data_IF_930278885031
#
_entry.id   IF_930278885031
#
_cell.length_a   1.000
_cell.length_b   1.000
_cell.length_c   1.000
_cell.angle_alpha   90.00
_cell.angle_beta   90.00
_cell.angle_gamma   90.00
#
_symmetry.space_group_name_H-M   'P 1'
#
loop_
_entity.id
_entity.type
_entity.pdbx_description
1 polymer ?
#
# COMPACT_ATOMS: atom_id res chain seq x y z
N UNK A 1 -20.26 21.29 -35.84
CA UNK A 1 -19.51 20.37 -35.18
C UNK A 1 -19.48 19.09 -35.06
N UNK A 2 -18.10 18.73 -35.88
CA UNK A 2 -17.79 17.25 -35.69
C UNK A 2 -18.17 16.72 -34.57
N UNK A 3 -18.50 15.60 -34.45
CA UNK A 3 -18.65 14.80 -33.20
C UNK A 3 -17.61 13.86 -33.20
N UNK A 4 -16.49 13.69 -32.76
CA UNK A 4 -15.27 12.64 -32.78
C UNK A 4 -16.13 11.54 -32.12
N UNK A 5 -15.59 10.49 -32.98
CA UNK A 5 -16.12 9.11 -32.70
C UNK A 5 -15.00 8.48 -32.14
N UNK A 6 -15.80 8.52 -30.91
CA UNK A 6 -14.36 7.49 -29.96
C UNK A 6 -14.54 6.33 -30.24
N UNK A 7 -13.83 5.69 -30.45
CA UNK A 7 -13.67 4.56 -30.39
C UNK A 7 -13.04 3.57 -29.66
N UNK A 8 -14.14 3.43 -28.27
CA UNK A 8 -13.64 2.17 -27.42
C UNK A 8 -13.33 1.16 -27.71
N UNK A 9 -13.17 0.37 -28.51
CA UNK A 9 -12.74 -0.92 -28.53
C UNK A 9 -10.92 -0.61 -28.67
N UNK A 10 -10.91 0.26 -29.17
CA UNK A 10 -9.66 0.50 -29.65
C UNK A 10 -8.66 1.21 -27.96
N UNK A 11 -9.83 1.94 -27.67
CA UNK A 11 -9.38 2.70 -25.97
C UNK A 11 -9.46 1.64 -24.91
N UNK A 12 -10.21 0.22 -24.99
CA UNK A 12 -10.34 -0.62 -23.96
C UNK A 12 -8.93 -1.61 -24.23
N UNK A 13 -8.69 -2.09 -25.83
CA UNK A 13 -7.47 -2.89 -26.26
C UNK A 13 -6.35 -2.39 -25.61
N UNK A 14 -5.99 -0.40 -25.80
CA UNK A 14 -5.15 -0.26 -25.23
C UNK A 14 -4.59 -0.05 -23.97
N UNK A 15 -6.31 -0.15 -23.49
CA UNK A 15 -5.77 0.19 -21.87
C UNK A 15 -5.32 -1.31 -21.43
N UNK A 16 -5.45 -2.54 -21.94
CA UNK A 16 -5.36 -3.60 -21.99
C UNK A 16 -3.72 -3.65 -21.87
N UNK A 17 -3.43 -3.30 -22.89
CA UNK A 17 -1.85 -3.73 -23.61
C UNK A 17 -1.09 -2.90 -22.40
N UNK A 18 -1.29 -1.53 -21.91
CA UNK A 18 -0.84 -0.96 -21.21
C UNK A 18 -0.75 -1.52 -19.74
N UNK A 19 -1.86 -2.25 -19.43
CA UNK A 19 -1.71 -3.04 -17.94
C UNK A 19 -1.05 -4.11 -18.25
N UNK A 20 -0.85 -4.83 -19.27
CA UNK A 20 -0.16 -5.80 -19.63
C UNK A 20 1.38 -5.41 -19.31
N UNK A 21 1.81 -4.80 -19.96
CA UNK A 21 2.71 -3.47 -20.24
C UNK A 21 3.65 -3.16 -19.51
N UNK A 22 2.99 -2.71 -18.20
CA UNK A 22 3.29 -2.17 -16.99
C UNK A 22 3.88 -3.44 -16.28
N UNK A 23 2.82 -4.41 -15.83
CA UNK A 23 3.11 -5.85 -15.18
C UNK A 23 4.83 -6.42 -15.45
N UNK A 24 4.89 -6.57 -16.99
CA UNK A 24 6.13 -6.50 -17.66
C UNK A 24 7.32 -6.48 -17.29
N UNK A 25 6.92 -4.74 -16.85
CA UNK A 25 8.24 -4.17 -16.51
C UNK A 25 8.60 -4.49 -15.23
N UNK A 26 7.60 -4.32 -14.18
CA UNK A 26 7.45 -4.67 -12.79
C UNK A 26 8.14 -6.67 -12.63
N UNK A 27 8.16 -7.57 -13.77
CA UNK A 27 8.56 -8.78 -13.63
C UNK A 27 10.02 -8.59 -14.20
N UNK A 28 10.51 -7.47 -14.89
CA UNK A 28 11.72 -7.66 -15.40
C UNK A 28 12.64 -6.91 -14.68
N UNK A 29 11.56 -6.23 -13.53
CA UNK A 29 12.80 -5.25 -12.33
C UNK A 29 13.18 -6.24 -11.45
N UNK A 30 14.03 -6.79 -11.50
CA UNK A 30 14.62 -8.16 -9.97
C UNK A 30 14.94 -7.28 -9.16
N UNK A 31 15.42 -5.77 -9.12
CA UNK A 31 15.80 -5.03 -7.58
C UNK A 31 14.31 -4.76 -6.92
N UNK A 32 13.10 -4.43 -7.55
CA UNK A 32 11.78 -4.41 -7.13
C UNK A 32 11.40 -5.39 -6.43
N UNK A 33 11.64 -6.93 -7.01
CA UNK A 33 11.09 -7.82 -6.72
C UNK A 33 11.64 -8.16 -5.24
N UNK A 34 12.98 -7.93 -5.14
CA UNK A 34 13.67 -8.54 -4.14
C UNK A 34 13.55 -7.57 -2.96
N UNK A 35 13.37 -6.00 -2.88
CA UNK A 35 12.54 -5.27 -2.26
C UNK A 35 11.10 -5.65 -1.52
N UNK A 36 10.62 -6.03 -2.74
CA UNK A 36 9.06 -6.65 -2.06
C UNK A 36 9.26 -7.71 -1.73
N UNK A 37 10.40 -8.80 -1.31
CA UNK A 37 10.55 -9.86 -0.67
C UNK A 37 10.95 -9.43 0.81
N UNK A 38 11.93 -8.42 0.63
CA UNK A 38 12.38 -7.50 1.81
C UNK A 38 11.07 -7.44 3.00
N UNK A 39 10.26 -6.59 2.66
CA UNK A 39 9.25 -6.09 2.77
C UNK A 39 8.22 -7.26 3.01
N UNK A 40 8.10 -7.80 2.76
CA UNK A 40 7.40 -9.47 3.51
C UNK A 40 8.05 -9.65 4.52
N UNK A 41 9.29 -9.80 4.16
CA UNK A 41 9.96 -10.35 5.56
C UNK A 41 9.86 -9.35 6.79
N UNK A 42 9.82 -8.39 6.36
CA UNK A 42 9.65 -7.30 7.48
C UNK A 42 8.27 -7.32 8.23
N UNK A 43 7.28 -7.70 7.31
CA UNK A 43 6.05 -7.79 7.49
C UNK A 43 6.12 -9.10 8.51
N UNK A 44 6.35 -10.14 8.28
CA UNK A 44 6.31 -11.95 8.76
C UNK A 44 7.17 -10.80 10.63
N UNK A 45 8.38 -10.61 10.29
CA UNK A 45 8.92 -10.47 11.62
C UNK A 45 8.16 -9.69 12.57
N UNK A 46 7.15 -8.35 12.07
CA UNK A 46 6.39 -7.30 12.66
C UNK A 46 5.56 -8.22 13.40
N UNK A 47 4.52 -9.00 12.80
CA UNK A 47 3.55 -10.07 13.76
C UNK A 47 4.10 -10.87 14.23
N UNK A 48 5.48 -11.55 14.08
CA UNK A 48 6.10 -12.37 14.85
C UNK A 48 6.16 -12.22 16.45
N UNK A 49 6.31 -10.57 16.63
CA UNK A 49 6.75 -9.72 17.56
C UNK A 49 5.62 -9.42 18.10
N UNK A 50 3.86 -9.51 17.80
CA UNK A 50 2.91 -9.18 17.93
C UNK A 50 2.46 -7.76 17.99
N UNK A 51 3.22 -6.80 17.20
CA UNK A 51 2.79 -5.45 15.92
C UNK A 51 2.25 -5.99 14.90
N UNK A 52 2.05 -4.90 14.54
CA UNK A 52 0.79 -4.26 13.74
C UNK A 52 1.27 -4.13 11.77
N UNK A 53 0.51 -3.87 11.12
CA UNK A 53 0.86 -3.25 9.86
C UNK A 53 -0.38 -2.18 9.57
N UNK A 54 0.36 -0.98 9.55
CA UNK A 54 -0.55 -0.12 9.42
C UNK A 54 -0.90 0.61 7.67
N UNK A 55 -1.95 0.86 7.05
CA UNK A 55 -1.81 1.32 5.87
C UNK A 55 -2.77 2.25 5.62
N UNK A 56 -2.35 3.23 4.83
CA UNK A 56 -2.97 4.38 4.58
C UNK A 56 -3.08 5.08 2.93
N UNK A 57 -4.19 5.55 2.37
CA UNK A 57 -4.17 6.06 1.41
C UNK A 57 -4.65 6.98 0.67
N UNK A 58 -5.49 7.51 -0.15
CA UNK A 58 -6.40 8.42 -0.65
C UNK A 58 -7.12 8.05 -2.20
N UNK A 59 -8.55 8.35 -1.90
CA UNK A 59 -9.26 7.74 -3.24
C UNK A 59 -9.21 5.68 -3.46
N UNK A 60 -8.70 5.75 -4.54
CA UNK A 60 -8.33 4.39 -4.67
C UNK A 60 -7.15 3.55 -3.83
N UNK A 61 -6.28 4.47 -3.58
CA UNK A 61 -5.39 3.84 -2.67
C UNK A 61 -5.78 3.89 -1.33
N UNK A 62 -7.15 4.67 -0.59
CA UNK A 62 -7.39 4.12 0.39
C UNK A 62 -8.68 2.86 0.46
N UNK A 63 -9.13 2.62 -0.72
CA UNK A 63 -9.62 1.29 -0.92
C UNK A 63 -8.73 0.09 -0.63
N UNK A 64 -7.37 0.06 -1.44
CA UNK A 64 -6.25 -0.86 -1.67
C UNK A 64 -5.95 -0.95 0.18
N UNK A 65 -5.86 -0.08 0.87
CA UNK A 65 -5.32 0.32 2.31
C UNK A 65 -6.06 -0.32 2.85
N UNK A 66 -7.93 -0.08 2.93
CA UNK A 66 -9.09 -0.81 3.47
C UNK A 66 -8.93 -2.55 3.05
N UNK A 67 -8.66 -2.63 1.77
CA UNK A 67 -8.38 -4.25 1.39
C UNK A 67 -7.95 -5.05 1.79
N UNK A 68 -6.42 -4.63 1.79
CA UNK A 68 -5.29 -5.56 2.20
C UNK A 68 -5.30 -5.30 3.75
N UNK A 69 -5.73 -4.57 4.68
CA UNK A 69 -5.92 -4.84 6.01
C UNK A 69 -6.54 -5.54 5.92
N UNK A 70 -7.83 -5.61 5.45
CA UNK A 70 -8.78 -7.01 4.96
C UNK A 70 -8.49 -7.65 5.36
N UNK A 71 -7.16 -8.32 4.55
CA UNK A 71 -6.63 -9.58 4.18
C UNK A 71 -6.06 -10.32 5.19
N UNK A 72 -5.01 -9.31 5.84
CA UNK A 72 -4.37 -9.68 7.31
C UNK A 72 -5.22 -10.20 8.18
N UNK A 73 -6.21 -9.29 8.55
CA UNK A 73 -6.97 -9.40 9.75
C UNK A 73 -8.32 -10.65 9.54
N UNK A 74 -8.93 -11.03 8.47
CA UNK A 74 -9.41 -12.04 7.92
C UNK A 74 -8.72 -13.11 7.31
N UNK A 75 -8.75 -13.51 5.96
CA UNK A 75 -7.41 -14.19 5.49
C UNK A 75 -7.41 -14.50 4.53
N UNK A 76 -6.11 -14.81 3.04
CA UNK A 76 -6.30 -14.23 1.91
C UNK A 76 -6.49 -15.29 1.52
N UNK A 77 -5.54 -16.83 1.06
CA UNK A 77 -5.87 -17.82 0.57
C UNK A 77 -7.07 -19.19 1.72
N UNK A 78 -6.02 -19.26 2.52
CA UNK A 78 -6.52 -20.08 3.43
C UNK A 78 -6.99 -19.80 5.23
N UNK A 79 -7.76 -20.85 5.52
CA UNK A 79 -7.80 -20.08 7.37
C UNK A 79 -7.12 -20.43 8.13
N UNK A 80 -7.47 -19.09 8.56
CA UNK A 80 -5.74 -18.91 9.60
C UNK A 80 -6.05 -18.13 10.95
N UNK A 81 -5.56 -17.85 11.83
CA UNK A 81 -5.60 -16.59 12.78
C UNK A 81 -5.21 -15.41 11.94
N UNK A 82 -6.39 -14.62 12.41
CA UNK A 82 -6.43 -12.90 12.26
C UNK A 82 -4.69 -12.43 12.37
N UNK A 83 -4.41 -11.31 11.49
CA UNK A 83 -2.98 -10.92 12.24
C UNK A 83 -3.71 -9.40 11.96
N UNK A 84 -2.95 -9.02 13.35
CA UNK A 84 -2.80 -7.21 13.61
C UNK A 84 -2.84 -6.44 12.43
N UNK A 85 -4.08 -5.64 12.01
CA UNK A 85 -4.00 -5.21 10.85
C UNK A 85 -4.85 -3.88 10.88
N UNK A 86 -4.41 -2.41 10.70
CA UNK A 86 -5.75 -1.49 10.24
C UNK A 86 -5.54 -0.27 9.10
N UNK A 87 -6.72 -0.42 8.85
CA UNK A 87 -6.36 0.85 7.52
C UNK A 87 -6.66 2.13 8.18
N UNK A 88 -5.73 3.18 8.21
CA UNK A 88 -6.08 4.44 8.61
C UNK A 88 -7.42 5.65 7.99
N UNK A 89 -7.56 4.86 6.64
CA UNK A 89 -8.18 5.63 5.38
C UNK A 89 -10.11 4.81 6.13
N UNK A 90 -10.26 4.52 7.05
CA UNK A 90 -11.73 3.89 7.25
C UNK A 90 -12.47 4.48 8.33
N UNK A 91 -11.90 5.34 9.26
CA UNK A 91 -12.74 5.63 10.72
C UNK A 91 -12.86 7.05 10.12
N UNK A 92 -14.46 7.66 9.56
CA UNK A 92 -14.75 8.44 9.01
C UNK A 92 -14.91 9.59 10.18
N UNK A 93 -15.44 9.28 11.33
CA UNK A 93 -15.26 10.17 12.30
C UNK A 93 -14.18 10.98 13.18
N UNK A 94 -12.91 10.03 12.81
CA UNK A 94 -11.44 10.34 13.09
C UNK A 94 -10.85 10.91 11.87
N UNK A 95 -11.56 11.01 10.28
CA UNK A 95 -10.65 11.39 9.09
C UNK A 95 -11.83 12.61 9.56
N UNK A 96 -13.05 13.40 9.78
CA UNK A 96 -13.51 13.98 9.76
C UNK A 96 -13.23 15.27 10.67
N UNK A 97 -13.30 14.53 11.61
CA UNK A 97 -12.68 15.23 13.04
C UNK A 97 -10.97 16.13 12.61
N UNK A 98 -10.55 14.79 12.67
CA UNK A 98 -8.91 15.54 11.83
C UNK A 98 -9.06 17.01 10.82
N UNK A 99 -9.25 16.43 9.94
CA UNK A 99 -10.04 17.03 8.58
C UNK A 99 -10.54 18.61 9.18
N UNK A 100 -11.08 18.40 9.69
CA UNK A 100 -11.76 20.10 10.54
C UNK A 100 -10.84 21.12 11.32
N UNK A 101 -10.36 19.82 12.37
CA UNK A 101 -9.56 20.85 13.11
C UNK A 101 -8.12 21.17 13.04
N UNK A 102 -7.45 20.34 12.09
CA UNK A 102 -6.33 19.96 12.08
C UNK A 102 -5.81 20.08 10.64
N UNK A 103 -6.48 19.84 9.44
CA UNK A 103 -6.58 20.12 8.15
C UNK A 103 -6.19 18.57 7.48
N UNK A 104 -6.17 18.63 6.19
CA UNK A 104 -6.47 17.19 5.82
C UNK A 104 -5.13 16.49 5.18
N UNK A 105 -3.94 17.34 5.74
CA UNK A 105 -2.32 17.05 5.85
C UNK A 105 -2.24 16.22 6.98
N UNK A 106 -2.84 16.46 8.11
CA UNK A 106 -2.70 15.77 9.13
C UNK A 106 -3.04 14.50 9.30
N UNK A 107 -4.02 14.13 8.79
CA UNK A 107 -5.07 12.65 8.63
C UNK A 107 -4.65 11.91 9.12
N UNK A 108 -3.38 11.23 8.47
CA UNK A 108 -2.62 10.06 9.21
C UNK A 108 -1.54 10.09 10.22
N UNK A 109 -0.93 11.34 9.76
CA UNK A 109 -0.08 11.55 10.79
C UNK A 109 -0.87 11.64 12.51
N UNK A 110 -1.79 12.17 12.55
CA UNK A 110 -2.50 12.29 13.65
C UNK A 110 -2.71 10.48 14.46
N UNK A 111 -3.52 10.16 13.43
CA UNK A 111 -3.59 8.53 13.75
C UNK A 111 -2.52 7.65 14.22
N UNK A 112 -1.03 7.85 13.28
CA UNK A 112 -0.64 6.92 13.18
C UNK A 112 0.38 7.79 14.98
N UNK A 113 0.02 9.13 15.38
CA UNK A 113 0.94 9.45 16.44
C UNK A 113 -0.17 8.79 17.68
N UNK A 114 -1.05 8.90 17.69
CA UNK A 114 -2.39 8.02 18.79
C UNK A 114 -1.91 6.74 18.82
N UNK A 115 -1.94 6.24 18.10
CA UNK A 115 -2.49 4.48 17.55
C UNK A 115 -0.87 3.54 17.67
N UNK A 116 -0.08 3.79 16.87
CA UNK A 116 1.03 3.20 16.04
C UNK A 116 1.87 2.82 17.36
N UNK A 117 2.83 1.99 17.89
CA UNK A 117 3.75 1.28 18.88
C UNK A 117 5.27 0.98 18.00
N UNK A 118 6.56 1.40 18.59
CA UNK A 118 7.47 0.97 18.19
C UNK A 118 7.40 -0.57 17.81
N UNK A 119 8.14 -0.59 16.81
CA UNK A 119 8.05 -1.62 15.79
C UNK A 119 6.53 -2.46 14.83
N UNK A 120 5.86 -1.12 14.65
CA UNK A 120 4.85 -1.16 13.80
C UNK A 120 5.34 -1.21 12.46
N UNK A 121 4.84 -1.69 11.49
CA UNK A 121 4.88 -1.29 9.77
C UNK A 121 4.07 -0.45 9.44
N UNK A 122 4.42 0.50 8.74
CA UNK A 122 3.38 1.61 7.92
C UNK A 122 3.62 1.81 6.27
N UNK A 123 2.79 1.37 5.80
CA UNK A 123 2.62 1.38 4.43
C UNK A 123 1.84 2.17 3.97
N UNK A 124 2.48 3.60 3.39
CA UNK A 124 1.91 4.68 2.19
C UNK A 124 1.76 4.51 1.35
N UNK A 125 0.11 4.47 0.91
CA UNK A 125 0.16 4.10 -0.64
C UNK A 125 -0.19 5.47 -1.59
N UNK A 126 0.78 5.96 -2.27
CA UNK A 126 0.62 7.24 -3.01
C UNK A 126 0.92 7.15 -4.65
N UNK A 127 -0.13 7.07 -5.54
CA UNK A 127 0.16 7.07 -6.76
C UNK A 127 1.27 8.56 -7.22
N UNK A 128 1.03 9.38 -7.23
CA UNK A 128 2.11 10.40 -7.70
C UNK A 128 3.74 10.25 -6.61
N UNK A 129 3.58 9.78 -5.31
CA UNK A 129 4.79 10.20 -4.70
C UNK A 129 4.38 11.53 -3.96
N UNK A 130 3.31 12.39 -3.60
CA UNK A 130 3.15 14.08 -3.25
C UNK A 130 1.99 14.27 -2.67
N UNK A 131 1.46 12.86 -2.39
CA UNK A 131 0.23 13.31 -1.57
C UNK A 131 0.93 13.58 -0.19
N UNK A 132 0.32 14.98 0.75
CA UNK A 132 0.99 15.89 1.43
C UNK A 132 0.46 14.89 2.54
N UNK A 133 -0.58 14.42 3.40
CA UNK A 133 -1.14 13.74 4.41
C UNK A 133 -0.20 12.27 4.21
N UNK A 134 -0.07 11.74 3.35
CA UNK A 134 1.25 10.44 3.35
C UNK A 134 2.11 10.96 3.34
N UNK A 135 2.90 11.90 3.16
CA UNK A 135 4.32 12.12 3.10
C UNK A 135 4.42 12.93 4.67
N UNK A 136 3.43 13.81 5.26
CA UNK A 136 3.59 13.97 6.79
C UNK A 136 3.36 12.94 7.89
N UNK A 137 2.84 11.37 7.15
CA UNK A 137 2.73 10.19 7.96
C UNK A 137 3.94 9.50 8.21
N UNK A 138 4.73 9.69 7.11
CA UNK A 138 6.05 9.29 6.68
C UNK A 138 6.88 10.04 7.54
N UNK A 139 6.69 11.40 7.87
CA UNK A 139 8.01 12.45 8.37
C UNK A 139 7.92 11.90 10.10
N UNK A 140 6.27 11.39 10.71
CA UNK A 140 5.90 10.81 11.62
C UNK A 140 7.47 9.64 12.20
N UNK A 141 7.11 8.34 10.85
CA UNK A 141 7.29 7.35 11.46
C UNK A 141 8.89 6.61 12.30
N UNK A 142 9.83 7.72 12.02
CA UNK A 142 11.13 7.66 12.34
C UNK A 142 10.97 7.99 13.85
N UNK A 143 10.21 9.39 14.61
CA UNK A 143 9.99 9.33 16.09
C UNK A 143 9.59 8.44 16.58
N UNK A 144 8.35 7.45 16.35
CA UNK A 144 7.82 6.73 16.81
C UNK A 144 8.06 5.22 16.76
N UNK A 145 9.25 5.25 16.21
CA UNK A 145 10.03 3.54 16.30
C UNK A 145 9.07 2.59 14.99
N UNK A 146 8.40 3.33 14.30
CA UNK A 146 7.34 3.07 12.93
C UNK A 146 8.56 2.33 11.79
N UNK A 147 8.70 1.46 11.25
CA UNK A 147 9.29 0.73 9.64
C UNK A 147 8.44 1.64 8.66
N UNK A 148 8.68 2.69 7.67
CA UNK A 148 8.02 3.20 6.99
C UNK A 148 8.38 2.53 5.63
N UNK A 149 7.25 1.83 4.83
CA UNK A 149 7.35 1.61 3.37
C UNK A 149 6.08 2.23 2.30
N UNK A 150 6.93 2.84 1.53
CA UNK A 150 6.19 3.53 0.24
C UNK A 150 6.13 2.56 -1.12
N UNK A 151 4.32 2.41 -1.23
CA UNK A 151 4.14 2.04 -2.29
C UNK A 151 3.62 3.05 -3.28
N UNK A 152 4.68 3.08 -4.46
CA UNK A 152 4.42 4.48 -5.08
C UNK A 152 4.41 4.22 -6.53
N UNK A 153 4.34 5.37 -7.34
CA UNK A 153 4.32 5.30 -8.84
C UNK A 153 6.09 6.09 -9.22
N UNK A 154 5.96 5.96 -10.58
CA UNK A 154 7.36 6.55 -10.89
C UNK A 154 7.71 7.83 -10.12
N UNK A 155 6.77 8.69 -9.80
CA UNK A 155 6.91 10.30 -9.34
C UNK A 155 7.50 10.60 -7.85
N UNK A 156 7.64 11.89 -7.28
CA UNK A 156 7.77 11.97 -6.16
C UNK A 156 9.45 11.49 -5.82
N UNK A 157 10.14 12.25 -5.07
CA UNK A 157 11.42 11.83 -4.15
C UNK A 157 10.90 11.44 -2.86
N UNK A 158 11.05 9.76 -2.40
CA UNK A 158 10.48 9.43 -1.35
C UNK A 158 12.43 8.77 -0.26
N UNK A 159 13.04 8.53 -1.44
CA UNK A 159 14.25 7.75 -1.29
C UNK A 159 14.74 8.05 0.33
N UNK A 160 14.66 9.54 0.38
CA UNK A 160 14.89 10.14 1.34
C UNK A 160 13.85 10.38 2.95
N UNK A 161 13.07 9.99 2.78
CA UNK A 161 11.82 10.08 3.67
C UNK A 161 11.55 8.90 4.29
N UNK A 162 11.90 7.67 3.21
CA UNK A 162 11.23 5.86 3.98
C UNK A 162 11.94 5.23 4.13
N UNK A 163 11.95 4.04 4.83
CA UNK A 163 12.96 3.42 4.86
C UNK A 163 13.02 1.81 3.77
N UNK A 164 11.68 2.15 3.10
CA UNK A 164 11.81 1.42 1.85
C UNK A 164 10.37 2.14 1.05
N UNK A 165 11.14 1.93 -0.36
CA UNK A 165 10.09 2.21 -1.28
C UNK A 165 9.80 1.19 -2.55
N UNK A 166 8.71 0.99 -2.49
CA UNK A 166 8.29 -0.30 -3.87
C UNK A 166 7.52 0.79 -5.12
N UNK A 167 8.08 1.05 -5.69
CA UNK A 167 7.98 1.92 -6.93
C UNK A 167 8.09 1.00 -8.34
N UNK A 168 6.37 1.16 -8.66
CA UNK A 168 5.93 1.21 -9.52
C UNK A 168 6.60 1.42 -10.67
N UNK A 169 6.78 0.93 -12.24
CA UNK A 169 7.47 1.54 -13.00
C UNK A 169 6.28 1.91 -14.50
N UNK A 170 5.38 3.04 -13.81
CA UNK A 170 4.16 3.82 -14.31
C UNK A 170 4.49 5.03 -13.96
N UNK A 171 4.02 5.82 -14.31
CA UNK A 171 3.57 7.00 -14.02
C UNK A 171 1.74 7.84 -14.29
N UNK A 172 1.33 6.78 -15.06
CA UNK A 172 -0.37 6.47 -15.15
C UNK A 172 -1.33 5.76 -13.89
N UNK A 173 -1.67 6.65 -13.23
CA UNK A 173 -2.33 6.35 -12.00
C UNK A 173 -3.12 5.20 -12.41
N UNK A 174 -3.81 4.61 -12.66
CA UNK A 174 -5.06 3.56 -12.86
C UNK A 174 -3.99 2.30 -12.91
N UNK A 175 -2.31 2.28 -13.89
CA UNK A 175 -1.78 1.12 -13.87
C UNK A 175 -0.54 0.97 -12.39
N UNK A 176 -0.64 2.24 -12.21
CA UNK A 176 0.28 2.24 -11.08
C UNK A 176 -0.65 1.51 -9.81
N UNK A 177 -2.22 1.91 -9.97
CA UNK A 177 -3.26 1.07 -8.70
C UNK A 177 -3.07 -0.64 -9.05
N UNK A 178 -2.94 -0.53 -10.36
CA UNK A 178 -3.71 -2.18 -10.35
C UNK A 178 -2.07 -2.81 -10.15
N UNK A 179 -1.08 -2.52 -9.95
CA UNK A 179 0.16 -2.61 -9.37
C UNK A 179 0.36 -2.81 -7.70
N UNK A 180 -0.35 -1.86 -7.25
CA UNK A 180 -0.31 -1.71 -6.03
C UNK A 180 -0.96 -2.74 -5.31
N UNK A 181 -2.12 -3.25 -5.94
CA UNK A 181 -3.12 -4.19 -5.31
C UNK A 181 -2.46 -5.08 -5.39
N UNK A 182 -1.54 -5.61 -6.62
CA UNK A 182 -0.52 -7.16 -6.86
C UNK A 182 0.51 -6.92 -6.05
N UNK A 183 1.16 -6.27 -5.86
CA UNK A 183 1.99 -6.28 -4.63
C UNK A 183 1.44 -6.31 -3.49
N UNK A 184 0.45 -5.77 -3.36
CA UNK A 184 -0.16 -5.94 -1.99
C UNK A 184 -0.72 -7.28 -1.54
N UNK A 185 -1.36 -8.02 -2.83
CA UNK A 185 -1.39 -9.49 -2.51
C UNK A 185 -0.37 -10.41 -2.35
N UNK A 186 0.96 -10.26 -2.78
CA UNK A 186 1.41 -10.66 -3.07
C UNK A 186 2.67 -10.83 -1.48
N UNK A 187 2.45 -9.45 -1.42
CA UNK A 187 2.76 -9.76 0.49
C UNK A 187 1.78 -10.30 1.65
N UNK A 188 0.71 -10.19 1.54
CA UNK A 188 0.26 -10.80 2.07
C UNK A 188 -0.13 -12.73 1.68
N UNK A 189 -0.56 -12.53 0.56
CA UNK A 189 0.58 -14.08 0.21
C UNK A 189 1.66 -15.01 1.23
N UNK A 190 3.15 -14.28 1.05
CA UNK A 190 4.27 -14.34 1.51
C UNK A 190 4.05 -14.62 3.40
N UNK A 191 3.53 -13.36 3.61
CA UNK A 191 3.08 -13.20 4.98
C UNK A 191 2.21 -14.67 5.35
N UNK A 192 1.30 -15.28 4.57
CA UNK A 192 0.06 -15.94 5.29
C UNK A 192 0.90 -17.73 5.03
N UNK A 193 1.69 -17.47 3.97
CA UNK A 193 2.56 -18.98 3.87
C UNK A 193 3.22 -19.61 4.69
N UNK A 194 4.36 -17.82 5.13
CA UNK A 194 5.46 -18.23 6.02
C UNK A 194 4.99 -18.21 7.00
N UNK A 195 3.98 -18.04 7.77
CA UNK A 195 3.71 -18.32 9.36
C UNK A 195 2.52 -19.10 9.35
N UNK A 196 1.60 -19.75 8.52
CA UNK A 196 0.43 -20.61 8.29
C UNK A 196 1.09 -21.31 6.87
N UNK A 197 1.26 -21.86 6.62
CA UNK A 197 1.72 -22.79 5.76
C UNK A 197 1.59 -24.15 6.15
N UNK A 198 1.72 -24.64 7.17
CA UNK A 198 1.14 -25.90 7.71
C UNK A 198 -0.28 -25.47 7.93
N UNK A 199 -1.11 -24.76 7.75
CA UNK A 199 -2.53 -25.03 8.03
C UNK A 199 -2.77 -24.56 6.27
N UNK A 200 -2.55 -24.75 5.10
CA UNK A 200 -2.97 -24.72 4.02
C UNK A 200 -3.58 -25.88 3.38
N UNK A 201 -4.43 -26.18 2.74
CA UNK A 201 -4.86 -27.53 2.29
C UNK A 201 -3.93 -27.95 1.51
N UNK A 202 -3.97 -29.22 1.28
CA UNK A 202 -3.10 -30.24 0.26
C UNK A 202 -3.56 -30.06 -1.07
#
# INVERSE_FOLDING_TARGET
MNAVSIDFASQLRAGIEASIATKQALLADSALQQRILEVGALMIETFRKGRRVLFAGNGGSAADAQHLAAEFVSRFEFDRPGLPSLSLSTDTSMLTAIGNDYGYELLFRRQLEAQAQPGDVFVGITTSGRSKNILAAFDACKSLGVTSVALCGSGGDLESRVDVVLRVPSAHTPRIQECHILIGHMLCAQVEHVLFGHLAPR
#
